data_IF_236904011513
#
_entry.id   IF_236904011513
#
_cell.length_a   1.000
_cell.length_b   1.000
_cell.length_c   1.000
_cell.angle_alpha   90.00
_cell.angle_beta   90.00
_cell.angle_gamma   90.00
#
_symmetry.space_group_name_H-M   'P 1'
#
loop_
_entity.id
_entity.type
_entity.pdbx_description
1 polymer ?
#
# COMPACT_ATOMS: atom_id res chain seq x y z
N UNK A 1 0.78 1.92 1.73
CA UNK A 1 1.33 2.88 1.74
C UNK A 1 -0.03 3.90 1.16
N UNK A 2 -1.17 3.17 0.66
CA UNK A 2 -2.14 3.46 -0.12
C UNK A 2 -2.74 4.43 0.99
N UNK A 3 -3.55 3.98 2.22
CA UNK A 3 -4.10 4.38 2.88
C UNK A 3 -3.54 5.21 3.76
N UNK A 4 -2.67 5.99 3.70
CA UNK A 4 -1.82 6.77 4.51
C UNK A 4 -2.01 8.07 3.46
N UNK A 5 -1.78 7.95 1.92
CA UNK A 5 -1.49 8.85 1.27
C UNK A 5 -3.24 9.21 1.07
N UNK A 6 -4.64 8.58 1.36
CA UNK A 6 -5.64 8.81 1.52
C UNK A 6 -6.02 9.79 2.50
N UNK A 7 -5.41 9.12 3.40
CA UNK A 7 -5.81 10.08 4.97
C UNK A 7 -5.05 11.48 4.71
N UNK A 8 -4.28 11.74 4.36
CA UNK A 8 -3.52 12.92 4.02
C UNK A 8 -3.98 13.93 2.88
N UNK A 9 -4.21 13.20 1.74
CA UNK A 9 -4.86 13.70 1.17
C UNK A 9 -6.72 14.04 1.41
N UNK A 10 -7.41 13.31 2.37
CA UNK A 10 -8.37 13.82 3.29
C UNK A 10 -8.61 15.16 4.00
N UNK A 11 -6.90 14.72 4.52
CA UNK A 11 -6.96 16.54 5.35
C UNK A 11 -6.39 17.40 4.82
N UNK A 12 -5.96 17.23 3.57
CA UNK A 12 -5.69 18.50 2.57
C UNK A 12 -7.04 19.20 2.11
N UNK A 13 -8.26 17.87 1.52
CA UNK A 13 -9.55 18.60 1.31
C UNK A 13 -10.10 19.45 2.03
N UNK A 14 -9.75 19.01 3.65
CA UNK A 14 -10.57 19.60 4.77
C UNK A 14 -9.76 20.94 5.47
N UNK A 15 -8.55 21.13 4.63
CA UNK A 15 -7.32 22.32 4.88
C UNK A 15 -6.39 22.36 6.38
N UNK A 16 -6.80 20.95 6.87
CA UNK A 16 -5.95 20.31 7.84
C UNK A 16 -4.17 20.54 7.62
N UNK A 17 -4.09 20.16 6.33
CA UNK A 17 -2.73 20.26 6.29
C UNK A 17 -2.30 20.65 4.74
N UNK A 18 -1.65 21.45 4.10
CA UNK A 18 -1.54 22.08 2.83
C UNK A 18 -0.48 21.11 1.72
N UNK A 19 -0.22 21.30 0.68
CA UNK A 19 0.63 20.72 -0.01
C UNK A 19 2.13 21.56 0.52
N UNK A 20 1.86 22.95 0.78
CA UNK A 20 3.47 22.96 1.37
C UNK A 20 3.97 22.89 2.39
N UNK A 21 3.32 22.60 3.19
CA UNK A 21 3.13 21.47 4.72
C UNK A 21 3.93 19.96 4.64
N UNK A 22 3.73 19.30 3.39
CA UNK A 22 4.30 17.99 3.37
C UNK A 22 5.50 18.37 3.02
N UNK A 23 6.19 19.59 1.77
CA UNK A 23 7.21 19.84 1.64
C UNK A 23 8.46 20.35 2.65
N UNK A 24 7.48 20.91 4.10
CA UNK A 24 8.54 21.50 4.83
C UNK A 24 8.66 20.19 6.34
N UNK A 25 7.78 19.61 6.06
CA UNK A 25 7.22 18.79 7.14
C UNK A 25 8.24 17.53 7.29
N UNK A 26 8.53 16.87 8.33
CA UNK A 26 9.17 15.44 8.42
C UNK A 26 8.20 14.60 8.52
N UNK A 27 8.18 13.14 8.47
CA UNK A 27 7.44 12.17 8.81
C UNK A 27 6.71 12.19 9.59
N UNK A 28 7.71 12.63 10.68
CA UNK A 28 7.47 12.50 12.29
C UNK A 28 5.93 13.40 12.92
N UNK A 29 6.64 14.68 12.02
CA UNK A 29 5.77 15.90 12.14
C UNK A 29 4.33 15.67 11.44
N UNK A 30 4.16 14.96 10.12
CA UNK A 30 3.06 14.60 9.47
C UNK A 30 1.89 13.09 10.48
N UNK A 31 3.16 12.57 10.52
CA UNK A 31 2.11 11.75 11.50
C UNK A 31 1.61 12.49 13.25
N UNK A 32 2.46 13.39 14.14
CA UNK A 32 1.72 14.12 14.61
C UNK A 32 0.62 15.03 14.35
N UNK A 33 0.49 15.42 12.94
CA UNK A 33 -0.58 16.24 12.78
C UNK A 33 -1.81 15.06 12.55
N UNK A 34 -1.46 14.26 11.52
CA UNK A 34 -2.72 13.05 11.64
C UNK A 34 -3.38 13.06 13.45
N UNK A 35 -2.67 11.94 14.44
CA UNK A 35 -2.78 12.02 15.71
C UNK A 35 -3.20 13.16 16.44
N UNK A 36 -3.16 14.45 16.08
CA UNK A 36 -3.85 15.33 16.54
C UNK A 36 -4.96 16.26 15.97
N UNK A 37 -5.61 15.47 14.61
CA UNK A 37 -6.40 16.10 14.03
C UNK A 37 -7.22 16.29 14.28
N UNK A 38 -8.24 17.40 14.46
CA UNK A 38 -9.51 17.44 15.58
C UNK A 38 -10.47 16.88 13.97
N UNK A 39 -10.36 16.54 13.04
CA UNK A 39 -11.32 15.61 12.56
C UNK A 39 -11.16 13.81 13.22
N UNK A 40 -12.24 14.30 14.04
CA UNK A 40 -12.35 12.79 14.51
C UNK A 40 -12.49 11.19 13.56
N UNK A 41 -13.00 11.75 12.30
CA UNK A 41 -12.96 10.34 11.34
C UNK A 41 -11.90 10.29 11.05
N UNK A 42 -10.77 11.28 10.47
CA UNK A 42 -9.32 10.73 10.07
C UNK A 42 -8.84 10.38 11.16
N UNK A 43 -9.05 10.98 12.02
CA UNK A 43 -8.14 10.37 13.59
C UNK A 43 -8.11 9.23 14.24
N UNK A 44 -9.70 8.80 13.95
CA UNK A 44 -10.12 7.37 14.72
C UNK A 44 -9.58 6.49 13.46
N UNK A 45 -9.94 6.85 12.17
CA UNK A 45 -9.44 6.10 11.21
C UNK A 45 -7.77 5.63 11.16
N UNK A 46 -6.96 6.15 11.43
CA UNK A 46 -5.64 6.34 11.70
C UNK A 46 -5.13 5.60 12.93
N UNK A 47 -5.88 5.26 13.96
CA UNK A 47 -5.96 4.93 14.91
C UNK A 47 -6.59 3.61 14.73
N UNK A 48 -7.16 3.05 14.43
CA UNK A 48 -7.29 1.82 13.37
C UNK A 48 -6.23 1.23 12.96
N UNK A 49 -5.96 2.01 12.29
CA UNK A 49 -4.87 1.40 11.13
C UNK A 49 -3.30 1.14 11.94
N UNK A 50 -3.32 1.91 13.08
CA UNK A 50 -2.08 2.36 13.94
C UNK A 50 -1.85 0.63 14.88
N UNK A 51 -3.12 0.43 15.06
CA UNK A 51 -3.29 -0.57 15.53
C UNK A 51 -3.99 -2.14 14.95
N UNK A 52 -4.37 -2.55 13.89
CA UNK A 52 -4.16 -3.31 12.64
C UNK A 52 -3.35 -4.34 12.99
N UNK A 53 -3.41 -5.38 13.27
CA UNK A 53 -3.19 -6.67 12.90
C UNK A 53 -2.89 -7.33 11.23
N UNK A 54 -2.39 -8.22 11.67
CA UNK A 54 -2.47 -9.47 10.26
C UNK A 54 -3.92 -9.90 10.03
N UNK A 55 -4.52 -9.82 11.06
CA UNK A 55 -6.18 -10.70 11.09
C UNK A 55 -7.28 -9.24 10.53
N UNK A 56 -6.63 -8.40 10.82
CA UNK A 56 -7.21 -6.50 10.02
C UNK A 56 -7.41 -6.40 8.82
N UNK A 57 -6.25 -7.58 8.33
CA UNK A 57 -6.09 -7.31 6.28
C UNK A 57 -6.92 -7.90 5.91
N UNK A 58 -7.74 -7.28 5.06
CA UNK A 58 -8.57 -7.63 3.92
C UNK A 58 -8.23 -8.20 2.68
N UNK A 59 -8.59 -9.15 1.98
CA UNK A 59 -8.22 -9.64 0.94
C UNK A 59 -9.04 -9.97 -0.22
N UNK A 60 -9.63 -9.61 -1.10
CA UNK A 60 -10.23 -10.30 -2.16
C UNK A 60 -10.01 -9.90 -3.74
N UNK A 61 -10.86 -10.54 -4.40
CA UNK A 61 -10.72 -10.33 -6.03
C UNK A 61 -12.48 -9.28 -6.30
N UNK A 62 -12.63 -9.13 -5.04
CA UNK A 62 -14.18 -8.02 -5.49
C UNK A 62 -13.66 -6.79 -4.62
N UNK A 63 -14.45 -6.04 -4.75
CA UNK A 63 -14.11 -4.64 -3.77
C UNK A 63 -15.51 -5.11 -2.71
N UNK A 64 -15.25 -4.61 -1.50
CA UNK A 64 -15.88 -4.25 -0.70
C UNK A 64 -16.79 -2.79 0.36
N UNK A 65 -17.58 -2.39 -0.18
CA UNK A 65 -17.74 -0.83 0.21
C UNK A 65 -18.16 -0.39 1.58
N UNK A 66 -18.35 -1.49 2.39
CA UNK A 66 -18.60 -1.22 3.96
C UNK A 66 -17.05 -0.93 4.59
N UNK A 67 -15.97 -1.59 4.00
CA UNK A 67 -14.80 -0.95 4.67
C UNK A 67 -13.56 -0.42 3.77
N UNK A 68 -12.90 -0.19 4.43
CA UNK A 68 -11.39 0.67 3.58
C UNK A 68 -10.56 -0.55 2.72
N UNK A 69 -11.14 -0.29 1.19
CA UNK A 69 -9.93 -1.17 0.54
C UNK A 69 -10.03 -0.60 -1.08
N UNK A 70 -8.59 -0.65 -1.54
CA UNK A 70 -7.91 0.07 -2.63
C UNK A 70 -8.05 -1.32 -3.61
N UNK A 71 -7.89 -0.90 -4.79
CA UNK A 71 -6.98 -1.74 -6.17
C UNK A 71 -6.01 -1.94 -6.19
N UNK A 72 -5.80 -2.93 -6.34
CA UNK A 72 -3.91 -3.49 -5.94
C UNK A 72 -3.34 -3.92 -7.45
N UNK A 73 -2.66 -3.26 -8.35
CA UNK A 73 -1.92 -3.45 -9.54
C UNK A 73 -0.22 -3.31 -9.39
N UNK A 74 -0.02 -4.69 -8.69
CA UNK A 74 1.47 -5.14 -8.63
C UNK A 74 2.06 -5.07 -9.88
N UNK A 75 3.25 -5.20 -9.96
CA UNK A 75 4.28 -6.01 -11.18
C UNK A 75 4.98 -6.75 -10.72
N UNK A 76 5.19 -7.62 -10.85
CA UNK A 76 5.96 -8.63 -10.19
C UNK A 76 7.74 -8.47 -10.65
N UNK A 77 8.64 -8.56 -9.79
CA UNK A 77 9.85 -8.33 -9.88
C UNK A 77 10.73 -8.85 -9.98
N UNK A 78 11.65 -9.53 -10.16
CA UNK A 78 12.62 -10.47 -9.06
C UNK A 78 13.94 -10.19 -9.62
N UNK A 79 15.21 -11.00 -9.00
CA UNK A 79 16.17 -10.79 -9.48
C UNK A 79 16.89 -11.72 -10.74
N UNK A 80 17.08 -11.65 -11.29
CA UNK A 80 18.28 -12.48 -12.51
C UNK A 80 19.55 -12.15 -12.34
N UNK A 81 20.37 -11.95 -11.46
CA UNK A 81 21.96 -11.75 -11.42
C UNK A 81 22.55 -12.77 -12.49
N UNK A 82 23.30 -12.50 -12.67
CA UNK A 82 24.50 -12.69 -13.88
C UNK A 82 25.55 -14.32 -12.73
N UNK A 83 25.67 -15.02 -12.58
CA UNK A 83 26.06 -16.06 -11.67
C UNK A 83 26.84 -17.29 -12.57
N UNK A 84 28.26 -17.25 -11.70
CA UNK A 84 28.97 -18.50 -12.03
C UNK A 84 28.69 -19.79 -10.99
N UNK A 85 28.04 -20.78 -12.16
CA UNK A 85 27.96 -22.37 -10.83
C UNK A 85 28.20 -23.53 -11.82
N UNK A 86 28.76 -24.21 -11.40
CA UNK A 86 29.64 -25.47 -11.80
C UNK A 86 30.04 -25.07 -13.32
N UNK A 87 31.05 -24.30 -12.65
CA UNK A 87 31.95 -23.42 -14.04
C UNK A 87 30.88 -23.13 -15.77
N UNK A 88 29.57 -22.54 -15.58
CA UNK A 88 28.92 -22.27 -15.77
C UNK A 88 28.84 -20.80 -15.70
N UNK A 89 28.47 -20.07 -16.78
CA UNK A 89 28.00 -18.77 -16.41
C UNK A 89 27.17 -17.92 -17.36
N UNK A 90 26.11 -17.66 -16.58
CA UNK A 90 24.96 -17.06 -17.10
C UNK A 90 23.89 -16.45 -15.87
N UNK A 91 22.62 -16.53 -16.22
CA UNK A 91 21.70 -15.56 -15.84
C UNK A 91 21.00 -16.62 -14.67
N UNK A 92 21.02 -16.56 -13.58
CA UNK A 92 20.77 -17.48 -12.39
C UNK A 92 19.36 -18.67 -12.56
N UNK A 93 18.34 -17.97 -14.06
CA UNK A 93 17.79 -18.56 -13.89
C UNK A 93 17.80 -19.72 -14.93
N UNK A 94 18.88 -19.46 -16.13
CA UNK A 94 19.66 -20.36 -16.88
C UNK A 94 20.43 -21.06 -16.52
N UNK A 95 20.77 -21.09 -15.76
CA UNK A 95 22.25 -21.88 -14.87
C UNK A 95 21.51 -22.77 -13.36
N UNK A 96 20.43 -22.73 -12.85
CA UNK A 96 20.26 -22.89 -11.84
C UNK A 96 18.47 -23.54 -11.94
N UNK A 97 18.03 -24.87 -11.90
CA UNK A 97 17.19 -25.30 -12.12
C UNK A 97 16.14 -25.08 -10.68
N UNK A 98 16.64 -24.79 -9.85
CA UNK A 98 16.06 -24.48 -8.21
C UNK A 98 15.52 -23.14 -8.55
N UNK A 99 16.73 -22.32 -9.15
CA UNK A 99 16.07 -20.89 -9.35
C UNK A 99 15.10 -20.74 -10.41
N UNK A 100 14.83 -21.25 -11.45
CA UNK A 100 14.25 -21.11 -11.96
C UNK A 100 12.73 -21.57 -11.96
N UNK A 101 12.71 -22.51 -11.29
CA UNK A 101 11.37 -23.44 -10.64
C UNK A 101 10.70 -22.09 -9.50
N UNK A 102 11.64 -21.80 -8.58
CA UNK A 102 10.60 -20.49 -7.60
C UNK A 102 10.67 -19.25 -8.72
N UNK A 103 10.97 -18.64 -9.24
CA UNK A 103 10.79 -17.76 -9.89
C UNK A 103 9.07 -17.88 -11.05
N UNK A 104 9.44 -19.17 -11.77
CA UNK A 104 8.55 -19.48 -12.14
C UNK A 104 6.77 -19.72 -11.55
N UNK A 105 6.86 -20.13 -10.08
CA UNK A 105 6.15 -20.03 -9.46
C UNK A 105 5.61 -19.04 -8.76
N UNK A 106 6.98 -18.22 -8.48
CA UNK A 106 6.81 -16.63 -8.31
C UNK A 106 6.05 -16.10 -9.18
N UNK A 107 6.34 -16.01 -10.79
CA UNK A 107 5.43 -15.32 -11.79
C UNK A 107 4.15 -15.91 -12.15
N UNK A 108 3.76 -17.43 -11.27
CA UNK A 108 2.52 -17.76 -12.03
C UNK A 108 1.44 -17.68 -10.37
N UNK A 109 2.44 -17.18 -9.35
CA UNK A 109 1.39 -16.61 -8.23
C UNK A 109 0.19 -15.50 -8.79
N UNK A 110 -0.89 -15.53 -7.94
CA UNK A 110 -1.98 -15.24 -8.30
C UNK A 110 -1.91 -14.12 -7.02
N UNK A 111 -2.33 -12.87 -7.32
CA UNK A 111 -2.63 -11.85 -6.56
C UNK A 111 -4.14 -11.47 -6.23
N UNK A 112 -4.35 -11.18 -4.97
CA UNK A 112 -6.14 -10.88 -4.73
C UNK A 112 -6.35 -9.12 -5.42
N UNK A 113 -7.23 -8.64 -6.19
CA UNK A 113 -7.70 -7.72 -6.98
C UNK A 113 -7.69 -6.48 -5.81
N UNK A 114 -8.32 -6.80 -4.62
CA UNK A 114 -8.32 -5.84 -3.43
C UNK A 114 -7.65 -6.27 -2.27
N UNK A 115 -6.86 -5.14 -1.95
CA UNK A 115 -6.72 -5.23 -0.18
C UNK A 115 -7.06 -4.12 0.85
N UNK A 116 -7.66 -4.42 1.76
CA UNK A 116 -7.92 -3.19 2.39
C UNK A 116 -7.96 -3.57 4.55
N UNK A 117 -8.63 -3.00 4.97
CA UNK A 117 -8.64 -3.04 6.33
C UNK A 117 -9.91 -3.42 6.46
N UNK A 118 -10.45 -4.22 7.77
CA UNK A 118 -11.47 -4.90 8.57
C UNK A 118 -12.47 -3.53 9.08
N UNK A 119 -11.81 -2.30 9.00
CA UNK A 119 -12.80 -0.99 9.22
C UNK A 119 -13.16 -0.17 7.85
N UNK A 120 -14.35 0.89 8.56
CA UNK A 120 -14.81 1.94 7.45
C UNK A 120 -13.81 3.13 7.71
N UNK A 121 -13.59 3.58 6.27
CA UNK A 121 -12.99 4.70 6.17
C UNK A 121 -12.86 4.99 4.46
N UNK A 122 -14.04 5.98 4.44
CA UNK A 122 -14.15 6.72 3.47
C UNK A 122 -13.60 7.95 3.16
N UNK A 123 -12.06 7.97 1.79
CA UNK A 123 -11.56 9.27 1.92
C UNK A 123 -12.05 10.04 1.29
N UNK A 124 -12.09 11.60 1.90
CA UNK A 124 -12.83 13.05 1.38
C UNK A 124 -12.61 13.09 0.02
N UNK A 125 -13.73 13.21 -1.23
CA UNK A 125 -13.22 13.70 -2.47
C UNK A 125 -13.43 15.10 -2.67
N UNK A 126 -12.83 15.43 -3.65
CA UNK A 126 -13.63 16.86 -4.21
C UNK A 126 -14.46 16.72 -4.88
N UNK A 127 -15.75 17.03 -4.60
CA UNK A 127 -16.79 17.32 -5.33
C UNK A 127 -16.32 18.14 -6.67
N UNK A 128 -16.66 17.70 -7.93
CA UNK A 128 -15.92 18.15 -8.90
C UNK A 128 -17.63 19.14 -9.47
N UNK A 129 -17.75 20.18 -9.24
CA UNK A 129 -19.30 21.32 -10.00
C UNK A 129 -19.04 20.60 -11.49
N UNK A 130 -19.10 19.92 -11.77
CA UNK A 130 -19.63 20.15 -13.28
C UNK A 130 -21.00 21.09 -14.03
#
# INVERSE_FOLDING_TARGET
>A
MQFIADIVKSMNIKNYITVDDLYKFSEKEVIQLIQNCEDNYVKNAFNNFQNATRSSVYKSDEPNNEIYCTSVKGKKRYINPLVSLDNKVGRIKDVSIVANDYISKFLNMKYHKFIGFDFSFKPYKVLLHQ
#
